data_IF_153240655116
#
_entry.id   IF_153240655116
#
_cell.length_a   1.000
_cell.length_b   1.000
_cell.length_c   1.000
_cell.angle_alpha   90.00
_cell.angle_beta   90.00
_cell.angle_gamma   90.00
#
_symmetry.space_group_name_H-M   'P 1'
#
loop_
_entity.id
_entity.type
_entity.pdbx_description
1 polymer ?
#
# COMPACT_ATOMS: atom_id res chain seq x y z
N UNK A 1 -35.83 69.45 -68.48
CA UNK A 1 -34.57 69.83 -69.73
C UNK A 1 -33.61 69.21 -68.65
N UNK A 2 -32.44 68.45 -69.55
CA UNK A 2 -30.90 67.90 -69.69
C UNK A 2 -30.50 66.85 -68.58
N UNK A 3 -30.92 65.78 -68.85
CA UNK A 3 -30.10 64.55 -68.48
C UNK A 3 -28.84 64.48 -69.08
N UNK A 4 -27.64 64.39 -68.31
CA UNK A 4 -26.36 64.04 -68.47
C UNK A 4 -26.04 62.62 -67.29
N UNK A 5 -26.51 61.70 -67.74
CA UNK A 5 -25.37 60.87 -67.46
C UNK A 5 -23.78 60.58 -67.28
N UNK A 6 -23.07 60.30 -66.34
CA UNK A 6 -21.93 60.05 -66.85
C UNK A 6 -21.30 59.31 -65.03
N UNK A 7 -20.43 58.05 -65.13
CA UNK A 7 -19.82 57.02 -65.41
C UNK A 7 -19.45 57.30 -63.58
N UNK A 8 -19.46 55.61 -63.27
CA UNK A 8 -19.29 55.09 -61.97
C UNK A 8 -17.84 54.90 -62.38
N UNK A 9 -17.07 55.29 -61.26
CA UNK A 9 -15.82 55.18 -60.54
C UNK A 9 -15.57 54.95 -58.91
N UNK A 10 -15.67 53.15 -59.05
CA UNK A 10 -15.91 52.45 -57.60
C UNK A 10 -14.42 52.48 -57.08
N UNK A 11 -14.49 53.32 -55.66
CA UNK A 11 -12.88 53.11 -55.36
C UNK A 11 -12.80 51.94 -54.91
N UNK A 12 -11.66 51.95 -55.12
CA UNK A 12 -10.14 50.35 -54.67
C UNK A 12 -10.07 50.07 -53.41
N UNK A 13 -10.64 49.37 -52.58
CA UNK A 13 -10.25 49.62 -51.06
C UNK A 13 -8.58 48.99 -50.93
N UNK A 14 -7.96 50.29 -50.72
CA UNK A 14 -6.67 50.17 -49.82
C UNK A 14 -6.93 49.14 -48.98
N UNK A 15 -6.60 47.90 -49.04
CA UNK A 15 -6.58 46.97 -47.53
C UNK A 15 -5.21 47.12 -46.87
N UNK A 16 -5.58 48.09 -45.67
CA UNK A 16 -4.39 48.68 -44.71
C UNK A 16 -4.21 46.92 -43.94
N UNK A 17 -3.59 46.14 -44.65
CA UNK A 17 -3.07 44.94 -43.81
C UNK A 17 -2.59 45.82 -42.11
N UNK A 18 -3.02 45.86 -41.45
CA UNK A 18 -2.88 46.04 -39.58
C UNK A 18 -1.91 44.51 -39.43
N UNK A 19 -0.87 44.61 -39.52
CA UNK A 19 0.08 44.05 -39.14
C UNK A 19 -0.17 43.77 -37.35
N UNK A 20 -1.20 43.21 -36.98
CA UNK A 20 -1.07 42.61 -35.52
C UNK A 20 0.08 42.51 -35.40
N UNK A 21 1.33 42.87 -34.73
CA UNK A 21 2.55 42.28 -33.96
C UNK A 21 2.22 41.65 -33.30
N UNK A 22 1.71 40.07 -32.93
CA UNK A 22 1.67 39.42 -31.91
C UNK A 22 2.73 40.34 -30.65
N UNK A 23 1.81 40.92 -29.63
CA UNK A 23 2.44 41.50 -28.67
C UNK A 23 3.73 40.20 -27.77
N UNK A 24 4.42 40.95 -27.75
CA UNK A 24 5.85 39.93 -26.80
C UNK A 24 5.00 39.43 -25.70
N UNK A 25 5.09 37.83 -25.17
CA UNK A 25 4.12 37.85 -24.08
C UNK A 25 5.19 38.34 -22.93
N UNK A 26 4.79 39.57 -22.03
CA UNK A 26 5.04 39.79 -21.20
C UNK A 26 5.32 38.81 -20.44
N UNK A 27 6.55 38.20 -20.06
CA UNK A 27 6.55 37.45 -18.70
C UNK A 27 6.08 37.70 -17.66
N UNK A 28 5.29 36.89 -16.82
CA UNK A 28 4.57 37.49 -15.61
C UNK A 28 5.45 37.76 -14.43
N UNK A 29 5.77 38.31 -13.50
CA UNK A 29 6.79 38.93 -12.85
C UNK A 29 6.59 37.81 -11.86
N UNK A 30 8.27 37.22 -11.71
CA UNK A 30 8.24 36.44 -10.76
C UNK A 30 8.75 37.19 -9.30
N UNK A 31 8.36 36.39 -8.28
CA UNK A 31 7.90 36.95 -6.56
C UNK A 31 9.38 36.83 -6.32
N UNK A 32 10.24 37.22 -4.74
CA UNK A 32 11.02 36.73 -4.61
C UNK A 32 11.51 35.12 -3.84
N UNK A 33 11.29 34.08 -4.64
CA UNK A 33 11.49 32.99 -3.65
C UNK A 33 12.27 32.71 -2.32
N UNK A 34 13.41 33.60 -2.03
CA UNK A 34 14.26 33.51 -0.87
C UNK A 34 13.91 34.02 -0.18
N UNK A 35 13.47 35.21 0.00
CA UNK A 35 12.31 35.89 0.55
C UNK A 35 11.48 35.61 1.40
N UNK A 36 10.51 35.04 0.57
CA UNK A 36 9.37 34.05 0.45
C UNK A 36 9.67 33.19 1.77
N UNK A 37 10.76 32.13 1.17
CA UNK A 37 11.05 30.85 2.26
C UNK A 37 11.53 31.35 3.25
N UNK A 38 12.43 32.42 3.35
CA UNK A 38 12.88 32.68 4.90
C UNK A 38 11.79 33.39 5.58
N UNK A 39 11.22 33.80 5.31
CA UNK A 39 9.68 34.47 5.86
C UNK A 39 9.32 33.45 6.44
N UNK A 40 9.74 33.17 8.07
CA UNK A 40 9.00 32.57 8.78
C UNK A 40 7.57 32.36 9.25
N UNK A 41 6.84 33.35 9.11
CA UNK A 41 5.05 33.58 8.52
C UNK A 41 4.50 33.28 6.98
N UNK A 42 5.07 32.72 6.45
CA UNK A 42 4.79 32.66 5.17
C UNK A 42 3.74 31.53 5.13
N UNK A 43 2.45 31.48 4.20
CA UNK A 43 1.58 30.55 4.36
C UNK A 43 2.01 28.91 4.22
N UNK A 44 3.36 28.69 3.69
CA UNK A 44 3.23 27.21 4.07
C UNK A 44 4.03 26.47 4.96
N UNK A 45 4.78 27.64 5.87
CA UNK A 45 5.07 27.02 7.14
C UNK A 45 3.87 27.21 8.19
N UNK A 46 2.92 27.98 7.61
CA UNK A 46 1.40 28.16 8.52
C UNK A 46 0.52 26.85 8.58
N UNK A 47 0.43 26.64 7.27
CA UNK A 47 -0.07 25.37 6.62
C UNK A 47 0.49 24.17 7.58
N UNK A 48 1.69 24.03 7.90
CA UNK A 48 2.13 22.78 8.12
C UNK A 48 1.90 22.67 9.60
N UNK A 49 1.65 24.28 10.40
CA UNK A 49 0.93 23.98 11.73
C UNK A 49 -0.48 23.46 12.14
N UNK A 50 -0.78 24.30 11.65
CA UNK A 50 -2.51 24.52 10.92
C UNK A 50 -2.84 22.63 11.10
N UNK A 51 -2.35 21.82 10.06
CA UNK A 51 -2.56 20.24 9.67
C UNK A 51 -2.16 19.38 10.97
N UNK A 52 -0.66 20.07 11.84
CA UNK A 52 -0.32 19.60 12.95
C UNK A 52 -1.59 19.30 13.89
N UNK A 53 -1.97 20.77 13.94
CA UNK A 53 -2.78 20.85 15.24
C UNK A 53 -4.44 20.31 15.21
N UNK A 54 -4.92 20.40 13.97
CA UNK A 54 -6.14 20.44 13.57
C UNK A 54 -6.59 18.79 13.20
N UNK A 55 -5.47 18.34 12.40
CA UNK A 55 -5.64 17.25 11.14
C UNK A 55 -5.19 16.59 12.24
N UNK A 56 -4.01 16.72 13.46
CA UNK A 56 -3.17 15.69 13.79
C UNK A 56 -2.22 14.26 12.85
N UNK A 57 -1.87 15.76 11.56
CA UNK A 57 -1.59 14.67 10.75
C UNK A 57 -0.06 14.42 11.06
N UNK A 58 -0.07 13.39 10.91
CA UNK A 58 1.12 12.03 11.67
C UNK A 58 2.26 12.21 11.71
N UNK A 59 2.68 13.51 12.28
CA UNK A 59 3.95 14.57 12.12
C UNK A 59 4.59 13.99 13.28
N UNK A 60 5.96 12.89 12.41
CA UNK A 60 7.43 13.11 12.75
C UNK A 60 8.10 11.89 13.80
N UNK A 61 7.44 12.16 15.00
CA UNK A 61 7.80 11.42 16.36
C UNK A 61 6.90 9.88 16.58
N UNK A 62 5.85 9.59 15.88
CA UNK A 62 5.12 8.82 16.37
C UNK A 62 5.27 7.30 15.07
N UNK A 63 4.85 6.16 14.68
CA UNK A 63 5.07 5.63 13.89
C UNK A 63 3.61 5.70 12.72
N UNK A 64 4.37 6.13 11.36
CA UNK A 64 3.04 6.27 10.33
C UNK A 64 1.66 5.50 11.08
N UNK A 65 0.84 6.51 11.02
CA UNK A 65 -0.82 5.39 11.81
C UNK A 65 -0.92 4.98 9.97
N UNK A 66 -0.67 3.81 10.40
CA UNK A 66 -1.15 2.64 8.56
C UNK A 66 -2.72 2.24 8.71
N UNK A 67 -3.16 2.81 7.64
CA UNK A 67 -4.27 2.78 7.10
C UNK A 67 -4.78 1.53 6.20
N UNK A 68 -5.65 0.95 6.24
CA UNK A 68 -6.13 -0.45 5.69
C UNK A 68 -7.71 0.02 4.62
N UNK A 69 -7.21 -0.53 3.98
CA UNK A 69 -8.58 -0.89 2.87
C UNK A 69 -9.34 -1.73 3.32
N UNK A 70 -10.57 -2.13 3.65
CA UNK A 70 -11.35 -3.44 3.36
C UNK A 70 -10.84 -4.44 2.41
N UNK A 71 -10.97 -5.52 3.03
CA UNK A 71 -10.29 -7.13 2.11
C UNK A 71 -11.29 -7.21 0.88
N UNK A 72 -10.82 -6.59 -0.22
CA UNK A 72 -11.54 -7.09 -1.11
C UNK A 72 -11.16 -8.25 -1.95
N UNK A 73 -11.54 -9.22 -2.66
CA UNK A 73 -11.16 -10.25 -3.08
C UNK A 73 -10.72 -9.53 -4.45
N UNK A 74 -11.06 -8.97 -5.25
CA UNK A 74 -11.03 -8.34 -6.24
C UNK A 74 -10.39 -6.77 -6.62
N UNK A 75 -10.07 -6.63 -5.30
CA UNK A 75 -9.96 -5.52 -5.23
C UNK A 75 -10.32 -4.06 -6.03
N UNK A 76 -11.71 -3.79 -5.62
CA UNK A 76 -12.17 -3.19 -6.34
C UNK A 76 -12.65 -2.19 -4.83
N UNK A 77 -13.67 -0.95 -5.57
CA UNK A 77 -14.19 -0.33 -4.33
C UNK A 77 -13.06 -0.06 -3.55
N UNK A 78 -11.88 0.25 -3.57
CA UNK A 78 -10.94 1.01 -2.60
C UNK A 78 -11.10 2.82 -2.46
N UNK A 79 -12.05 2.72 -1.66
CA UNK A 79 -12.64 3.98 -1.45
C UNK A 79 -12.38 4.53 -0.41
N UNK A 80 -12.33 4.02 0.88
CA UNK A 80 -12.34 4.25 2.42
C UNK A 80 -11.22 3.87 2.72
N UNK A 81 -9.96 4.24 3.32
CA UNK A 81 -9.15 3.27 3.92
C UNK A 81 -8.93 4.17 5.45
N UNK A 82 -9.52 3.28 6.39
CA UNK A 82 -9.44 3.42 7.78
C UNK A 82 -8.15 3.16 8.07
N UNK A 83 -7.56 3.96 9.55
CA UNK A 83 -6.34 3.98 10.25
C UNK A 83 -6.66 3.31 11.31
N UNK A 84 -5.39 2.66 11.65
CA UNK A 84 -5.45 1.44 12.76
C UNK A 84 -5.60 2.31 14.66
N UNK A 85 -5.63 3.60 14.21
CA UNK A 85 -5.75 4.45 15.76
C UNK A 85 -7.02 5.23 15.38
N UNK A 86 -8.21 5.28 14.20
CA UNK A 86 -9.39 5.98 14.05
C UNK A 86 -9.25 7.09 13.38
N UNK A 87 -9.97 7.29 13.04
CA UNK A 87 -10.05 8.24 11.74
C UNK A 87 -9.97 7.15 10.32
N UNK A 88 -10.19 8.06 9.15
CA UNK A 88 -10.11 7.61 8.05
C UNK A 88 -9.69 8.57 6.54
N UNK A 89 -9.59 7.94 5.96
CA UNK A 89 -9.08 8.60 4.63
C UNK A 89 -9.83 8.07 3.60
N UNK A 90 -10.62 8.73 3.09
CA UNK A 90 -11.86 8.68 1.61
C UNK A 90 -11.19 9.11 0.31
N UNK A 91 -11.54 8.33 -0.75
CA UNK A 91 -10.98 8.62 -1.99
C UNK A 91 -12.27 9.28 -3.00
N UNK A 92 -12.30 9.94 -3.84
CA UNK A 92 -13.33 10.54 -4.75
C UNK A 92 -12.30 11.37 -6.40
N UNK A 93 -12.75 10.30 -7.02
CA UNK A 93 -12.75 8.02 -7.42
C UNK A 93 -12.54 7.70 -6.36
N UNK A 94 -12.77 6.70 -6.07
CA UNK A 94 -12.03 5.33 -5.37
C UNK A 94 -10.82 4.91 -6.00
N UNK A 95 -9.91 4.32 -5.78
CA UNK A 95 -9.05 4.15 -6.39
C UNK A 95 -8.77 2.77 -7.11
N UNK A 96 -8.66 2.93 -8.22
CA UNK A 96 -8.33 1.84 -9.23
C UNK A 96 -7.05 1.46 -9.55
N UNK A 97 -6.63 0.16 -9.01
CA UNK A 97 -5.30 -0.51 -8.90
C UNK A 97 -4.73 -0.18 -9.81
N UNK A 98 -5.69 -1.00 -11.60
CA UNK A 98 -5.67 -0.88 -12.88
C UNK A 98 -4.70 0.30 -13.49
N UNK A 99 -5.35 1.20 -12.89
CA UNK A 99 -4.91 2.28 -13.67
C UNK A 99 -3.16 2.88 -12.64
N UNK A 100 -2.64 2.07 -11.70
CA UNK A 100 -1.46 2.45 -11.50
C UNK A 100 -0.42 2.70 -12.34
N UNK A 101 0.51 3.56 -12.04
CA UNK A 101 0.57 4.37 -11.25
C UNK A 101 0.32 5.55 -11.59
N UNK A 102 -0.74 6.09 -10.37
CA UNK A 102 -2.08 7.18 -10.47
C UNK A 102 -1.25 8.45 -11.05
N UNK A 103 -1.71 9.68 -11.82
CA UNK A 103 -1.13 10.66 -12.31
C UNK A 103 -1.58 12.10 -11.10
N UNK A 104 -2.88 11.69 -10.58
CA UNK A 104 -3.91 12.70 -10.00
C UNK A 104 -4.69 11.84 -9.15
N UNK A 105 -5.23 12.34 -7.74
CA UNK A 105 -6.10 11.86 -6.58
C UNK A 105 -6.44 12.52 -6.15
N UNK A 106 -7.43 12.93 -5.33
CA UNK A 106 -8.54 13.53 -3.94
C UNK A 106 -8.49 12.67 -3.42
N UNK A 107 -8.93 13.20 -2.30
CA UNK A 107 -9.08 12.40 -0.89
C UNK A 107 -9.77 13.56 0.29
N UNK A 108 -10.42 12.76 0.97
CA UNK A 108 -10.95 13.57 2.14
C UNK A 108 -10.67 12.80 3.69
N UNK A 109 -10.12 13.39 4.65
CA UNK A 109 -9.30 13.21 6.00
C UNK A 109 -10.44 13.40 7.09
N UNK A 110 -10.88 12.51 7.64
CA UNK A 110 -12.00 12.36 8.69
C UNK A 110 -11.34 11.83 10.02
N UNK A 111 -11.69 12.98 10.94
CA UNK A 111 -11.08 12.63 12.38
C UNK A 111 -11.76 11.30 12.88
N UNK A 112 -11.31 10.87 14.05
CA UNK A 112 -11.48 9.29 15.13
C UNK A 112 -13.32 9.66 15.21
N UNK A 113 -13.68 10.99 15.49
CA UNK A 113 -15.03 11.53 15.57
C UNK A 113 -15.97 11.83 15.12
N UNK A 114 -15.81 11.24 13.16
CA UNK A 114 -16.38 11.64 12.58
C UNK A 114 -16.28 12.34 11.38
N UNK A 115 -15.98 13.79 12.30
CA UNK A 115 -15.97 15.10 11.89
C UNK A 115 -14.56 15.11 10.47
N UNK A 116 -15.09 15.72 9.48
CA UNK A 116 -13.60 15.81 8.16
C UNK A 116 -13.01 16.96 8.96
N UNK A 117 -11.78 16.55 8.24
CA UNK A 117 -10.70 17.02 9.25
C UNK A 117 -10.04 18.14 7.73
N UNK A 118 -9.91 17.47 6.49
CA UNK A 118 -9.36 18.25 5.92
C UNK A 118 -9.96 17.72 4.25
N UNK A 119 -9.14 18.35 3.01
CA UNK A 119 -9.21 17.47 1.82
C UNK A 119 -8.19 17.50 1.45
N UNK A 120 -7.70 17.16 0.28
CA UNK A 120 -6.27 16.94 -0.25
C UNK A 120 -6.35 16.50 -1.97
N UNK A 121 -5.53 16.65 -2.93
CA UNK A 121 -5.43 16.22 -4.08
C UNK A 121 -4.32 16.78 -4.40
N UNK A 122 -3.59 15.75 -5.35
CA UNK A 122 -2.62 15.83 -5.56
C UNK A 122 -2.94 15.58 -7.23
N UNK A 123 -1.59 16.29 -8.02
CA UNK A 123 -2.06 16.28 -9.94
C UNK A 123 -0.57 16.03 -10.54
N UNK A 124 -0.57 15.89 -11.54
CA UNK A 124 1.04 15.97 -12.40
C UNK A 124 1.99 16.62 -12.00
N UNK A 125 2.90 16.51 -12.41
CA UNK A 125 4.32 17.16 -11.79
C UNK A 125 4.81 17.60 -10.72
N UNK A 126 4.20 17.16 -9.77
CA UNK A 126 3.74 17.41 -7.89
C UNK A 126 2.96 18.51 -7.57
N UNK A 127 1.97 18.74 -8.74
CA UNK A 127 1.26 19.74 -8.34
C UNK A 127 -0.34 19.25 -7.16
N UNK A 128 -0.33 19.83 -5.73
CA UNK A 128 -0.50 19.36 -4.90
C UNK A 128 -2.10 20.39 -4.66
N UNK A 129 -3.08 20.46 -3.35
CA UNK A 129 -3.76 21.07 -2.57
C UNK A 129 -4.32 20.60 -1.39
N UNK A 130 -4.05 21.19 -0.30
CA UNK A 130 -4.31 21.21 0.98
C UNK A 130 -5.07 21.53 1.62
N UNK A 131 -6.47 21.45 1.89
CA UNK A 131 -7.60 22.44 2.70
C UNK A 131 -7.68 21.74 4.29
N UNK A 132 -7.68 22.85 4.72
CA UNK A 132 -7.76 22.11 6.45
C UNK A 132 -9.54 22.79 6.54
N UNK A 133 -10.22 22.29 7.35
CA UNK A 133 -11.69 22.87 7.56
C UNK A 133 -11.31 23.51 9.00
N UNK A 134 -11.82 24.94 8.67
CA UNK A 134 -12.09 25.39 9.97
C UNK A 134 -13.53 24.95 10.25
N UNK A 135 -13.92 24.44 11.61
CA UNK A 135 -15.16 24.47 12.15
C UNK A 135 -15.23 25.68 12.72
N UNK A 136 -16.85 26.22 12.93
CA UNK A 136 -17.60 26.54 11.31
C UNK A 136 -16.45 26.79 10.17
N UNK A 137 -16.96 26.13 8.91
CA UNK A 137 -16.66 26.79 7.42
C UNK A 137 -16.16 28.25 7.22
N UNK A 138 -15.12 28.86 7.25
CA UNK A 138 -14.93 29.97 6.71
C UNK A 138 -15.01 29.87 5.59
N UNK A 139 -15.73 30.53 4.48
CA UNK A 139 -15.79 30.19 2.89
C UNK A 139 -14.58 30.96 2.26
N UNK A 140 -13.70 31.81 3.00
CA UNK A 140 -12.90 32.38 3.18
C UNK A 140 -11.54 32.43 3.46
N UNK A 141 -11.33 31.41 3.92
CA UNK A 141 -10.07 31.06 4.36
C UNK A 141 -9.31 32.31 5.36
N UNK A 142 -9.92 32.85 6.27
CA UNK A 142 -10.01 34.05 7.14
C UNK A 142 -9.36 34.25 8.02
N UNK A 143 -8.48 34.84 8.42
CA UNK A 143 -8.82 35.14 10.27
C UNK A 143 -9.80 34.55 11.07
N UNK A 144 -9.43 33.69 12.13
CA UNK A 144 -10.34 33.41 13.18
C UNK A 144 -11.06 34.50 13.88
N UNK A 145 -12.40 34.43 14.18
CA UNK A 145 -13.21 35.38 15.19
C UNK A 145 -12.16 35.42 16.25
N UNK A 146 -11.73 34.51 16.65
CA UNK A 146 -11.03 35.04 18.34
C UNK A 146 -9.44 35.02 18.49
N UNK A 147 -9.13 35.44 17.12
CA UNK A 147 -7.35 36.46 16.96
C UNK A 147 -7.30 36.71 16.19
N UNK A 148 -6.65 37.85 16.33
CA UNK A 148 -6.12 38.62 14.80
C UNK A 148 -4.96 37.60 13.73
N UNK A 149 -4.45 36.94 14.39
CA UNK A 149 -3.20 36.23 13.40
C UNK A 149 -3.49 35.12 13.11
N UNK A 150 -4.66 34.42 13.68
CA UNK A 150 -5.00 32.45 13.27
C UNK A 150 -5.51 32.51 12.27
N UNK A 151 -5.22 31.64 11.45
CA UNK A 151 -6.00 31.28 10.16
C UNK A 151 -6.86 30.17 10.35
N UNK A 152 -8.23 29.93 10.18
CA UNK A 152 -9.09 29.84 10.51
C UNK A 152 -9.59 28.59 9.37
N UNK A 153 -8.43 27.56 8.78
CA UNK A 153 -8.58 26.49 7.90
C UNK A 153 -8.45 27.57 6.61
N UNK A 154 -8.69 26.94 5.52
CA UNK A 154 -8.44 27.04 4.15
C UNK A 154 -7.51 26.40 3.25
N UNK A 155 -7.40 26.97 2.19
CA UNK A 155 -6.57 25.99 0.79
C UNK A 155 -5.17 26.49 0.60
N UNK A 156 -4.25 25.71 1.08
CA UNK A 156 -2.62 25.97 -0.29
C UNK A 156 -3.35 25.13 -1.67
N UNK A 157 -2.51 25.82 -2.46
CA UNK A 157 -2.56 25.20 -3.60
C UNK A 157 -0.98 25.55 -4.41
N UNK A 158 0.04 24.49 -4.42
CA UNK A 158 0.77 24.19 -5.75
C UNK A 158 0.25 24.20 -6.82
N UNK A 159 0.67 24.80 -7.90
CA UNK A 159 0.42 24.78 -9.25
C UNK A 159 1.33 24.58 -9.80
N UNK A 160 1.90 23.55 -10.82
CA UNK A 160 3.14 23.72 -11.65
C UNK A 160 3.20 24.32 -13.17
N UNK A 161 3.82 25.48 -13.43
CA UNK A 161 3.83 25.85 -14.09
C UNK A 161 4.78 25.71 -15.91
N UNK A 162 5.08 26.32 -16.30
CA UNK A 162 5.74 26.25 -17.73
C UNK A 162 7.24 26.14 -17.18
N UNK A 163 8.25 25.04 -18.31
CA UNK A 163 9.50 24.87 -17.79
C UNK A 163 9.82 25.10 -15.80
N UNK A 164 10.32 25.73 -15.96
CA UNK A 164 10.81 25.40 -13.97
C UNK A 164 9.88 26.23 -13.08
N UNK A 165 9.16 26.76 -13.68
CA UNK A 165 7.98 28.02 -12.87
C UNK A 165 6.75 26.88 -12.21
N UNK A 166 6.08 27.80 -11.42
CA UNK A 166 5.23 27.07 -10.26
C UNK A 166 4.56 28.39 -9.50
N UNK A 167 3.83 28.49 -8.99
CA UNK A 167 2.70 29.44 -8.75
C UNK A 167 2.47 28.53 -7.28
N UNK A 168 2.51 29.14 -5.90
CA UNK A 168 1.71 28.84 -4.41
C UNK A 168 0.69 29.86 -4.87
N UNK A 169 -0.72 29.55 -3.87
CA UNK A 169 -2.08 30.10 -3.38
C UNK A 169 -2.33 29.93 -2.24
N UNK A 170 -1.95 31.08 -1.50
CA UNK A 170 -2.51 30.35 -0.30
C UNK A 170 -3.88 30.88 0.29
N UNK A 171 -4.22 30.22 1.81
CA UNK A 171 -5.46 30.50 2.31
C UNK A 171 -6.14 31.67 2.01
N UNK A 172 -5.19 32.58 2.07
CA UNK A 172 -5.72 33.54 2.10
C UNK A 172 -6.26 34.61 0.51
N UNK A 173 -5.99 33.74 -0.55
CA UNK A 173 -6.34 33.79 -1.99
C UNK A 173 -5.27 34.23 -2.99
N UNK A 174 -3.85 34.57 -1.29
CA UNK A 174 -2.90 35.65 -2.31
C UNK A 174 -2.00 34.59 -2.88
N UNK A 175 -1.60 34.78 -4.51
CA UNK A 175 -0.68 34.14 -5.43
C UNK A 175 0.15 34.64 -5.49
N UNK A 176 1.32 33.52 -5.26
CA UNK A 176 3.24 34.17 -5.60
C UNK A 176 3.00 32.94 -6.97
N UNK A 177 4.11 33.76 -7.26
CA UNK A 177 4.74 32.84 -9.08
C UNK A 177 6.14 32.65 -8.42
N UNK A 178 6.65 31.69 -8.80
CA UNK A 178 8.57 31.38 -8.40
C UNK A 178 9.41 30.73 -9.83
N UNK A 179 10.17 30.75 -9.91
CA UNK A 179 10.92 29.81 -10.57
C UNK A 179 11.80 29.10 -9.89
N UNK A 180 12.34 27.47 -9.82
CA UNK A 180 13.44 26.54 -9.74
C UNK A 180 14.40 27.05 -9.85
N UNK A 181 14.97 28.21 -10.38
CA UNK A 181 15.95 28.68 -10.78
C UNK A 181 16.82 29.81 -9.99
N UNK A 182 15.45 30.19 -8.89
CA UNK A 182 15.68 31.18 -8.11
C UNK A 182 16.85 30.49 -6.62
N UNK A 183 16.34 29.02 -6.65
CA UNK A 183 16.67 28.09 -5.53
C UNK A 183 18.53 28.15 -5.58
N UNK A 184 18.90 28.41 -6.73
CA UNK A 184 20.46 28.44 -7.05
C UNK A 184 20.79 30.03 -6.22
N UNK A 185 20.00 30.92 -6.84
CA UNK A 185 20.27 32.37 -5.49
C UNK A 185 20.12 32.15 -4.50
N UNK A 186 19.86 31.30 -4.15
CA UNK A 186 19.09 31.39 -2.60
C UNK A 186 20.69 31.43 -1.34
N UNK A 187 21.01 30.47 -2.07
CA UNK A 187 22.60 29.29 -1.77
C UNK A 187 23.76 30.55 -1.71
N UNK A 188 23.34 31.53 -2.52
CA UNK A 188 24.86 32.07 -2.93
C UNK A 188 24.99 33.50 -2.01
N UNK A 189 23.90 33.67 -1.02
CA UNK A 189 24.01 34.93 -0.76
C UNK A 189 25.00 34.93 0.08
N UNK A 190 25.85 35.69 0.08
CA UNK A 190 27.28 36.08 0.95
C UNK A 190 26.82 38.26 1.30
N UNK A 191 25.93 38.03 2.34
CA UNK A 191 26.30 38.97 2.97
C UNK A 191 24.51 39.17 4.16
N UNK A 192 25.66 40.05 5.30
CA UNK A 192 24.49 40.20 6.14
C UNK A 192 22.64 40.34 5.82
N UNK A 193 22.45 39.32 6.57
CA UNK A 193 21.38 38.27 6.31
C UNK A 193 20.96 37.31 5.53
N UNK A 194 22.29 36.55 4.91
CA UNK A 194 22.12 35.66 4.42
C UNK A 194 22.66 34.27 5.95
N UNK A 195 21.66 33.44 5.60
CA UNK A 195 21.47 32.20 6.34
C UNK A 195 22.84 31.39 6.31
N UNK A 196 23.63 31.09 7.38
CA UNK A 196 24.93 30.52 7.40
C UNK A 196 24.86 29.31 7.79
N UNK A 197 25.53 28.43 7.14
CA UNK A 197 25.66 27.00 6.76
C UNK A 197 25.04 26.56 5.64
N UNK A 198 24.96 25.20 5.34
CA UNK A 198 25.23 24.57 3.79
C UNK A 198 23.09 24.26 3.86
N UNK A 199 22.67 25.47 4.25
CA UNK A 199 21.10 25.37 4.16
C UNK A 199 20.52 25.54 2.49
N UNK A 200 20.52 23.91 2.10
CA UNK A 200 20.35 23.81 0.75
C UNK A 200 18.59 24.69 0.76
N UNK A 201 18.46 25.38 0.51
CA UNK A 201 16.93 26.33 0.65
C UNK A 201 16.33 25.93 -0.81
N UNK A 202 16.61 25.41 -1.61
CA UNK A 202 15.85 24.42 -2.59
C UNK A 202 15.18 23.45 -2.27
N UNK A 203 15.94 23.01 -0.56
CA UNK A 203 14.83 21.94 -0.29
C UNK A 203 13.64 22.64 0.70
N UNK A 204 13.42 23.01 0.62
CA UNK A 204 12.69 24.12 1.47
C UNK A 204 11.12 24.44 0.32
N UNK A 205 11.77 24.50 -0.51
CA UNK A 205 10.71 24.59 -2.01
C UNK A 205 9.20 23.63 -1.53
N UNK A 206 8.08 24.16 -1.46
CA UNK A 206 6.87 22.92 -1.39
C UNK A 206 7.06 21.91 -2.47
N UNK A 207 6.75 20.78 -1.72
CA UNK A 207 6.99 19.75 -2.45
C UNK A 207 5.99 18.51 -1.56
N UNK A 208 5.39 17.77 -2.89
CA UNK A 208 4.13 16.44 -2.15
C UNK A 208 4.87 15.07 -2.71
N UNK A 209 5.50 14.25 -2.08
CA UNK A 209 5.17 12.82 -2.95
C UNK A 209 3.94 12.22 -2.55
N UNK A 210 3.31 11.60 -4.07
CA UNK A 210 2.61 10.72 -4.08
C UNK A 210 3.39 9.09 -4.52
N UNK A 211 3.23 8.08 -3.17
CA UNK A 211 4.16 7.09 -3.45
C UNK A 211 2.88 5.68 -3.73
N UNK A 212 3.50 5.08 -4.85
CA UNK A 212 2.08 3.77 -4.86
C UNK A 212 3.02 2.69 -5.03
N UNK A 213 2.50 1.49 -4.72
CA UNK A 213 2.43 -0.30 -5.62
C UNK A 213 1.57 -0.72 -5.15
N UNK A 214 0.82 -0.90 -6.51
CA UNK A 214 -0.29 -1.82 -6.73
C UNK A 214 -0.07 -3.27 -5.63
N UNK A 215 1.30 -3.59 -5.26
CA UNK A 215 1.59 -4.77 -4.83
C UNK A 215 1.26 -5.95 -5.80
N UNK A 216 0.95 -6.84 -5.35
CA UNK A 216 0.78 -8.39 -5.96
C UNK A 216 0.05 -9.30 -5.89
N UNK A 217 0.02 -10.65 -6.22
CA UNK A 217 -0.67 -11.82 -5.44
C UNK A 217 0.24 -12.25 -4.10
N UNK A 218 -0.41 -12.12 -3.13
CA UNK A 218 -0.44 -12.33 -1.88
C UNK A 218 0.55 -11.74 -1.41
N UNK A 219 0.94 -10.16 -2.20
CA UNK A 219 1.95 -9.15 -1.33
C UNK A 219 0.93 -8.16 -1.61
N UNK A 220 0.71 -7.52 -0.31
CA UNK A 220 0.13 -6.23 0.03
C UNK A 220 0.71 -5.22 -1.00
N UNK A 221 0.01 -4.02 -1.48
CA UNK A 221 0.75 -3.07 -1.93
C UNK A 221 0.24 -1.26 -1.20
N UNK A 222 0.51 -0.53 -1.74
CA UNK A 222 0.38 0.59 -0.75
C UNK A 222 -0.03 2.01 -1.39
N UNK A 223 -0.36 3.24 -1.01
CA UNK A 223 -0.88 4.50 -1.32
C UNK A 223 -0.19 5.43 -0.17
N UNK A 224 0.35 6.53 -0.46
CA UNK A 224 1.25 7.17 0.52
C UNK A 224 1.03 8.68 -0.35
N UNK A 225 0.59 9.61 0.70
CA UNK A 225 0.73 10.88 0.02
C UNK A 225 1.36 11.54 1.46
N UNK A 226 2.63 12.49 1.03
CA UNK A 226 2.89 13.00 1.57
C UNK A 226 3.81 14.51 1.85
N UNK A 227 3.30 15.54 2.11
CA UNK A 227 3.91 16.88 2.14
C UNK A 227 5.16 17.08 2.91
N UNK A 228 6.68 17.81 2.09
CA UNK A 228 7.52 18.39 3.22
C UNK A 228 7.83 19.50 3.28
N UNK A 229 7.35 19.88 5.00
CA UNK A 229 7.54 20.86 5.65
C UNK A 229 9.00 21.25 5.99
N UNK A 230 8.82 23.00 5.56
CA UNK A 230 10.57 23.03 6.76
C UNK A 230 9.75 24.14 8.60
N UNK A 231 9.65 22.65 9.04
CA UNK A 231 9.37 22.64 10.42
C UNK A 231 10.46 23.56 11.41
N UNK A 232 10.64 24.91 12.11
CA UNK A 232 11.28 25.33 12.38
C UNK A 232 11.85 24.41 13.28
N UNK A 233 12.89 24.73 13.99
CA UNK A 233 13.55 24.30 15.24
C UNK A 233 13.44 25.42 16.59
N UNK A 234 12.94 25.31 17.32
CA UNK A 234 12.44 26.23 18.21
C UNK A 234 13.91 26.95 18.79
N UNK A 235 14.34 27.95 19.04
CA UNK A 235 15.47 28.16 19.72
C UNK A 235 15.05 28.86 20.69
N UNK A 236 15.59 28.71 22.12
CA UNK A 236 15.59 29.03 23.16
C UNK A 236 15.64 30.88 22.79
N UNK A 237 14.67 31.54 23.12
CA UNK A 237 14.34 33.11 22.85
C UNK A 237 13.16 33.61 22.24
N UNK A 238 12.29 32.40 21.26
CA UNK A 238 10.91 32.48 20.37
C UNK A 238 11.51 33.56 19.15
N UNK A 239 12.77 33.11 18.74
CA UNK A 239 12.92 33.78 17.59
C UNK A 239 13.03 32.27 16.17
N UNK A 240 12.40 32.10 15.62
CA UNK A 240 12.28 30.97 14.45
C UNK A 240 13.42 31.45 13.52
N UNK A 241 14.52 30.45 13.94
CA UNK A 241 15.61 30.65 12.99
C UNK A 241 15.98 29.04 12.08
N UNK A 242 15.79 29.59 10.42
CA UNK A 242 16.38 28.53 9.88
C UNK A 242 17.28 27.35 9.80
N UNK A 243 18.39 27.75 10.54
CA UNK A 243 19.75 27.20 11.28
C UNK A 243 19.57 26.23 11.28
N UNK A 244 19.20 25.06 10.94
CA UNK A 244 19.51 23.41 11.11
C UNK A 244 17.92 22.91 11.11
N UNK A 245 17.58 23.64 10.44
CA UNK A 245 15.81 22.56 10.26
C UNK A 245 15.90 21.62 9.21
N UNK A 246 15.60 20.44 9.46
CA UNK A 246 15.38 19.34 8.91
C UNK A 246 14.09 19.19 8.09
N UNK A 247 13.77 18.69 7.06
CA UNK A 247 12.13 18.81 6.32
C UNK A 247 11.90 17.75 7.07
N UNK A 248 10.57 17.70 7.25
CA UNK A 248 9.76 17.13 8.42
C UNK A 248 8.61 16.58 7.26
N UNK A 249 8.59 15.24 7.23
CA UNK A 249 7.19 15.27 6.16
C UNK A 249 6.04 14.58 7.21
N UNK A 250 5.27 15.79 6.28
CA UNK A 250 3.95 15.32 7.06
C UNK A 250 3.08 14.60 6.30
N UNK A 251 2.93 13.04 6.59
CA UNK A 251 1.97 12.09 5.90
C UNK A 251 0.60 12.35 6.50
N UNK A 252 0.38 12.73 4.91
CA UNK A 252 -1.43 12.57 5.47
C UNK A 252 -2.28 11.31 5.83
N UNK A 253 -1.57 10.57 4.69
CA UNK A 253 -1.76 8.56 4.65
C UNK A 253 -0.99 7.73 3.89
N UNK A 254 -1.22 7.12 5.15
CA UNK A 254 -0.35 5.54 4.29
C UNK A 254 -1.25 4.27 4.56
N UNK A 255 -1.94 4.19 3.38
CA UNK A 255 -2.58 3.16 3.19
C UNK A 255 -2.31 1.68 2.55
N UNK A 256 -2.54 0.91 3.52
CA UNK A 256 -1.90 -0.36 2.71
C UNK A 256 -3.34 -1.04 1.71
N UNK A 257 -3.10 -1.88 0.61
CA UNK A 257 -3.85 -2.01 -0.27
C UNK A 257 -3.60 -3.68 -0.24
N UNK A 258 -4.98 -4.42 0.30
CA UNK A 258 -4.64 -6.01 0.72
C UNK A 258 -4.10 -6.35 -0.98
N UNK A 259 -3.36 -7.42 -0.64
CA UNK A 259 -2.81 -8.15 -1.63
C UNK A 259 -3.93 -8.77 -2.93
N UNK A 260 -3.54 -8.78 -4.18
CA UNK A 260 -4.57 -9.78 -4.69
C UNK A 260 -4.41 -10.96 -4.11
N UNK A 261 -5.85 -12.15 -3.92
CA UNK A 261 -5.74 -13.09 -3.50
C UNK A 261 -4.76 -13.74 -4.40
N UNK A 262 -3.98 -15.17 -4.18
CA UNK A 262 -3.45 -16.23 -4.76
C UNK A 262 -4.55 -16.96 -6.07
N UNK A 263 -4.08 -16.96 -7.03
CA UNK A 263 -4.58 -17.44 -8.57
C UNK A 263 -5.12 -18.63 -8.05
N UNK A 264 -4.20 -19.88 -7.40
CA UNK A 264 -5.34 -20.23 -6.73
C UNK A 264 -5.83 -20.81 -5.40
N UNK A 265 -6.54 -19.11 -5.37
CA UNK A 265 -7.42 -18.73 -4.09
C UNK A 265 -8.08 -18.18 -4.24
N UNK A 266 -8.45 -17.43 -5.48
CA UNK A 266 -9.31 -16.03 -5.88
C UNK A 266 -10.60 -16.22 -5.65
N UNK A 267 -10.90 -17.63 -6.57
CA UNK A 267 -12.48 -17.76 -7.02
C UNK A 267 -12.71 -17.98 -8.63
N UNK A 268 -11.56 -17.61 -9.09
CA UNK A 268 -11.68 -17.77 -10.74
C UNK A 268 -11.12 -18.45 -11.09
N UNK A 269 -11.50 -19.57 -12.25
CA UNK A 269 -10.22 -20.03 -13.40
C UNK A 269 -9.50 -19.05 -14.40
N UNK A 270 -8.71 -19.18 -13.84
CA UNK A 270 -6.90 -18.62 -14.40
C UNK A 270 -6.08 -19.50 -15.09
N UNK A 271 -5.73 -19.15 -16.06
CA UNK A 271 -4.33 -19.48 -16.74
C UNK A 271 -3.23 -20.34 -16.02
N UNK A 272 -3.46 -21.86 -16.30
CA UNK A 272 -2.67 -22.73 -15.44
C UNK A 272 -3.66 -23.35 -14.27
N UNK A 273 -4.89 -23.29 -14.03
CA UNK A 273 -5.67 -23.67 -13.20
C UNK A 273 -6.22 -24.63 -13.53
N UNK A 274 -6.68 -25.97 -13.50
CA UNK A 274 -7.73 -27.37 -13.90
C UNK A 274 -8.89 -27.18 -13.46
N UNK A 275 -9.32 -26.42 -12.38
CA UNK A 275 -10.48 -25.76 -12.06
C UNK A 275 -10.74 -24.39 -11.31
N UNK A 276 -11.15 -23.76 -10.99
CA UNK A 276 -11.59 -22.89 -10.34
C UNK A 276 -10.45 -22.72 -8.85
N UNK A 277 -9.45 -22.22 -8.48
CA UNK A 277 -8.20 -22.67 -7.76
C UNK A 277 -7.87 -23.70 -7.20
N UNK A 278 -8.08 -24.73 -8.07
CA UNK A 278 -7.33 -25.93 -8.35
C UNK A 278 -6.43 -26.48 -9.56
N UNK A 279 -5.62 -27.47 -9.35
CA UNK A 279 -4.78 -28.03 -10.13
C UNK A 279 -2.88 -28.44 -10.41
N UNK A 280 -3.01 -28.96 -10.71
CA UNK A 280 -1.57 -29.56 -10.33
C UNK A 280 -0.63 -28.19 -10.63
N UNK A 281 -0.74 -26.88 -11.14
CA UNK A 281 -0.05 -25.47 -10.61
C UNK A 281 -0.23 -24.66 -9.82
N UNK A 282 -1.19 -25.50 -9.16
CA UNK A 282 -1.43 -24.87 -7.90
C UNK A 282 -1.39 -25.73 -6.66
N UNK A 283 -0.53 -26.82 -6.69
CA UNK A 283 0.23 -27.85 -5.72
C UNK A 283 -0.89 -28.72 -4.99
N UNK A 284 -2.37 -28.49 -5.57
CA UNK A 284 -4.09 -28.29 -4.91
C UNK A 284 -4.63 -29.34 -5.47
N UNK A 285 -4.63 -30.46 -5.78
CA UNK A 285 -5.71 -31.92 -6.27
C UNK A 285 -7.13 -31.08 -6.74
N UNK A 286 -7.39 -30.98 -7.39
CA UNK A 286 -9.09 -30.65 -7.81
C UNK A 286 -9.61 -31.77 -6.98
N UNK A 287 -10.96 -31.70 -6.52
CA UNK A 287 -12.25 -31.83 -5.79
C UNK A 287 -12.51 -32.89 -6.71
N UNK A 288 -13.49 -34.30 -6.22
CA UNK A 288 -14.66 -35.16 -7.45
C UNK A 288 -15.64 -33.85 -8.48
N UNK A 289 -15.79 -34.24 -9.48
CA UNK A 289 -17.04 -33.33 -10.35
C UNK A 289 -15.88 -32.02 -10.84
N UNK A 290 -14.89 -31.31 -10.57
CA UNK A 290 -14.39 -30.28 -11.18
C UNK A 290 -13.57 -30.80 -12.19
N UNK A 291 -13.27 -30.19 -13.17
CA UNK A 291 -12.24 -30.01 -13.98
C UNK A 291 -11.14 -30.61 -13.99
N UNK A 292 -11.01 -31.09 -14.88
CA UNK A 292 -8.90 -31.41 -15.38
C UNK A 292 -8.43 -31.67 -16.29
N UNK A 293 -7.02 -31.54 -16.86
CA UNK A 293 -6.74 -31.74 -18.04
C UNK A 293 -5.76 -33.10 -18.30
N UNK A 294 -4.97 -32.95 -16.68
CA UNK A 294 -4.10 -34.39 -16.74
C UNK A 294 -4.57 -34.94 -15.36
N UNK A 295 -4.38 -36.48 -14.87
CA UNK A 295 -4.60 -37.05 -13.49
C UNK A 295 -4.09 -36.71 -12.69
N UNK A 296 -2.75 -35.63 -12.44
CA UNK A 296 -2.80 -35.00 -11.19
C UNK A 296 -3.03 -33.60 -10.90
N UNK A 297 -4.45 -33.35 -11.35
CA UNK A 297 -4.97 -32.13 -11.19
C UNK A 297 -5.94 -32.42 -10.20
N UNK A 298 -6.34 -33.62 -9.91
CA UNK A 298 -6.88 -34.29 -8.73
C UNK A 298 -6.47 -35.04 -7.60
N UNK A 299 -7.39 -34.54 -6.58
CA UNK A 299 -6.55 -34.87 -5.57
C UNK A 299 -6.66 -36.43 -5.37
N UNK A 300 -7.75 -36.90 -5.95
CA UNK A 300 -7.84 -38.49 -6.35
C UNK A 300 -6.62 -39.12 -7.48
N UNK A 301 -5.72 -38.62 -7.62
CA UNK A 301 -4.89 -38.98 -8.85
C UNK A 301 -5.49 -39.34 -10.35
N UNK A 302 -7.28 -39.30 -10.63
CA UNK A 302 -8.13 -39.97 -11.53
C UNK A 302 -8.84 -38.79 -12.69
N UNK A 303 -8.76 -38.39 -13.47
CA UNK A 303 -9.53 -37.50 -14.45
C UNK A 303 -10.02 -38.47 -15.74
N UNK A 304 -11.06 -38.28 -15.53
CA UNK A 304 -12.04 -39.62 -16.48
C UNK A 304 -13.30 -38.58 -16.83
N UNK A 305 -13.66 -39.03 -18.17
CA UNK A 305 -14.88 -38.54 -18.55
C UNK A 305 -15.96 -39.14 -18.26
N UNK A 306 -16.65 -37.68 -17.85
CA UNK A 306 -18.09 -38.16 -17.22
C UNK A 306 -19.26 -38.05 -18.33
N UNK A 307 -19.75 -38.67 -18.05
CA UNK A 307 -21.47 -39.03 -18.94
C UNK A 307 -21.93 -38.39 -20.00
N UNK A 308 -21.30 -37.02 -19.95
CA UNK A 308 -21.92 -35.97 -20.65
C UNK A 308 -20.18 -35.38 -21.54
N UNK A 309 -19.17 -36.92 -21.64
CA UNK A 309 -17.92 -36.73 -22.50
C UNK A 309 -17.25 -35.39 -22.01
N UNK A 310 -17.66 -34.65 -20.56
CA UNK A 310 -16.66 -33.56 -20.44
C UNK A 310 -16.10 -34.49 -18.58
N UNK A 311 -14.23 -34.14 -19.23
CA UNK A 311 -13.01 -34.34 -18.54
C UNK A 311 -13.04 -33.64 -16.55
N UNK A 312 -13.12 -34.77 -16.14
CA UNK A 312 -13.86 -34.26 -14.43
C UNK A 312 -12.55 -35.19 -13.41
N UNK A 313 -12.99 -34.68 -12.15
CA UNK A 313 -11.58 -35.35 -11.48
C UNK A 313 -12.93 -36.68 -10.94
N UNK A 314 -12.57 -37.89 -10.38
CA UNK A 314 -13.38 -38.42 -10.16
C UNK A 314 -12.65 -39.74 -9.04
N UNK A 315 -13.57 -40.53 -8.34
CA UNK A 315 -12.33 -41.92 -7.71
C UNK A 315 -12.36 -42.92 -8.74
N UNK A 316 -11.26 -43.49 -8.85
CA UNK A 316 -10.93 -44.26 -10.03
C UNK A 316 -11.63 -45.82 -9.50
N UNK A 317 -12.76 -46.49 -10.75
CA UNK A 317 -13.55 -47.28 -9.77
C UNK A 317 -13.05 -48.68 -9.69
N UNK A 318 -11.96 -48.65 -9.55
CA UNK A 318 -11.10 -49.79 -9.32
C UNK A 318 -10.89 -49.86 -8.13
N UNK A 319 -10.85 -48.64 -7.49
CA UNK A 319 -9.98 -48.50 -5.70
C UNK A 319 -11.51 -48.44 -4.80
N UNK A 320 -12.59 -49.11 -5.50
CA UNK A 320 -13.77 -49.34 -4.46
C UNK A 320 -14.35 -50.52 -5.05
N UNK A 321 -14.05 -51.38 -5.91
CA UNK A 321 -14.79 -52.24 -6.47
C UNK A 321 -14.59 -53.79 -5.54
N UNK A 322 -13.92 -53.68 -4.52
CA UNK A 322 -13.93 -54.39 -3.30
C UNK A 322 -12.55 -55.56 -4.12
N UNK A 323 -12.23 -55.95 -5.52
CA UNK A 323 -11.12 -56.78 -5.80
C UNK A 323 -9.66 -56.05 -5.19
N UNK A 324 -8.63 -56.43 -5.68
CA UNK A 324 -6.84 -55.95 -6.24
C UNK A 324 -6.77 -56.18 -7.16
N UNK A 325 -6.91 -54.77 -7.75
CA UNK A 325 -6.25 -54.79 -9.27
C UNK A 325 -5.11 -54.40 -9.64
N UNK A 326 -4.50 -53.89 -10.38
CA UNK A 326 -3.35 -53.57 -11.19
C UNK A 326 -2.66 -52.18 -11.12
N UNK A 327 -3.63 -51.39 -10.23
CA UNK A 327 -3.97 -49.67 -9.84
C UNK A 327 -3.65 -49.49 -8.07
N UNK A 328 -3.35 -50.96 -8.08
CA UNK A 328 -3.65 -50.74 -6.02
C UNK A 328 -2.56 -51.45 -5.35
N UNK A 329 -2.01 -51.63 -4.29
CA UNK A 329 -0.75 -52.50 -3.50
C UNK A 329 -1.49 -53.32 -2.53
N UNK A 330 -2.99 -52.98 -2.18
CA UNK A 330 -4.05 -54.03 -1.54
C UNK A 330 -5.47 -53.71 -2.04
N UNK A 331 -6.40 -54.57 -1.49
CA UNK A 331 -7.67 -54.28 -2.14
C UNK A 331 -8.46 -53.05 -1.42
N UNK A 332 -8.54 -52.12 -2.98
CA UNK A 332 -9.89 -51.04 -2.57
C UNK A 332 -8.64 -49.32 -2.04
N UNK A 333 -7.14 -49.91 -2.02
CA UNK A 333 -5.86 -48.37 -1.59
C UNK A 333 -4.78 -48.65 -1.98
N UNK A 334 -3.74 -47.10 -1.88
CA UNK A 334 -2.64 -47.78 -2.46
C UNK A 334 -1.90 -48.00 -3.82
N UNK A 335 -0.88 -48.10 -4.33
CA UNK A 335 -0.66 -47.45 -5.73
C UNK A 335 -1.08 -45.95 -6.20
N UNK A 336 -0.92 -45.37 -7.53
CA UNK A 336 -0.70 -44.14 -7.82
C UNK A 336 -1.98 -43.76 -8.00
N UNK A 337 -3.38 -43.97 -8.35
CA UNK A 337 -4.60 -43.99 -8.24
C UNK A 337 -5.75 -44.15 -7.56
N UNK A 338 -5.16 -44.75 -6.22
CA UNK A 338 -6.51 -45.26 -5.08
C UNK A 338 -5.74 -44.15 -3.73
N UNK A 339 -6.51 -43.69 -3.03
CA UNK A 339 -6.27 -43.53 -1.66
C UNK A 339 -5.41 -44.16 -0.89
N UNK A 340 -4.34 -43.74 -0.13
CA UNK A 340 -3.58 -44.10 0.61
C UNK A 340 -3.68 -45.50 1.08
N UNK A 341 -3.87 -46.60 1.59
CA UNK A 341 -3.90 -47.47 2.50
C UNK A 341 -3.52 -47.46 4.18
N UNK A 342 -4.10 -47.91 4.73
CA UNK A 342 -4.36 -47.87 6.38
C UNK A 342 -3.13 -48.90 6.87
N UNK A 343 -2.97 -48.37 7.98
CA UNK A 343 -1.97 -49.47 8.79
C UNK A 343 -2.57 -50.98 8.61
N UNK A 344 -1.32 -51.76 8.36
CA UNK A 344 -1.56 -53.20 8.35
C UNK A 344 -2.21 -54.19 7.17
N UNK A 345 -2.17 -52.86 5.67
CA UNK A 345 -2.62 -53.33 4.65
C UNK A 345 -1.21 -53.48 3.65
N UNK A 346 -1.13 -53.80 2.17
CA UNK A 346 -0.01 -54.18 1.72
C UNK A 346 0.24 -52.90 0.70
N UNK A 347 1.82 -52.73 0.39
CA UNK A 347 2.50 -51.61 0.20
C UNK A 347 3.04 -51.61 -1.05
N UNK A 348 3.76 -50.89 -1.55
CA UNK A 348 5.17 -51.28 -2.38
C UNK A 348 5.79 -49.91 -1.96
N UNK A 349 5.28 -49.09 -2.13
CA UNK A 349 5.94 -47.69 -1.63
C UNK A 349 5.20 -46.75 -0.52
N UNK A 350 6.31 -45.93 -0.17
CA UNK A 350 6.33 -45.22 1.01
C UNK A 350 4.23 -44.39 1.29
N UNK A 351 4.20 -43.66 -0.15
CA UNK A 351 3.18 -43.17 -0.46
C UNK A 351 1.75 -43.88 -0.92
N UNK A 352 1.96 -44.93 -0.94
CA UNK A 352 0.73 -46.21 -0.45
C UNK A 352 0.06 -46.04 0.58
N UNK A 353 0.95 -45.93 1.71
CA UNK A 353 0.19 -45.92 2.79
C UNK A 353 0.23 -44.20 3.68
N UNK A 354 -0.77 -44.22 4.24
CA UNK A 354 -1.82 -43.24 4.98
C UNK A 354 -0.55 -42.56 5.71
N UNK A 355 0.08 -43.25 6.25
CA UNK A 355 1.40 -42.92 7.74
C UNK A 355 2.87 -42.75 6.76
N UNK A 356 2.45 -42.57 5.73
CA UNK A 356 4.08 -42.60 4.71
C UNK A 356 4.91 -43.30 4.97
N UNK A 357 4.67 -44.33 5.56
CA UNK A 357 5.49 -45.82 5.88
C UNK A 357 4.92 -46.69 5.91
N UNK A 358 5.77 -47.33 4.37
CA UNK A 358 5.99 -48.76 3.58
C UNK A 358 7.17 -49.55 4.98
N UNK A 359 6.57 -50.52 5.40
CA UNK A 359 7.95 -51.53 6.24
C UNK A 359 7.35 -52.97 5.78
N UNK A 360 8.40 -53.35 5.51
CA UNK A 360 8.30 -54.56 5.10
C UNK A 360 7.25 -55.35 4.03
N UNK A 361 6.87 -54.89 3.00
CA UNK A 361 5.57 -54.75 2.01
C UNK A 361 4.21 -54.26 2.95
N UNK A 362 4.47 -53.73 4.35
CA UNK A 362 3.19 -53.50 4.93
C UNK A 362 3.28 -52.15 5.58
N UNK A 363 2.13 -51.36 5.28
CA UNK A 363 1.78 -50.07 5.96
C UNK A 363 1.73 -50.23 7.39
N UNK A 364 2.61 -49.37 7.77
CA UNK A 364 3.43 -49.30 9.26
C UNK A 364 3.14 -47.72 9.96
N UNK A 365 3.15 -47.68 11.46
CA UNK A 365 2.77 -46.21 11.82
C UNK A 365 4.54 -45.52 11.49
N UNK A 366 4.70 -45.12 11.31
CA UNK A 366 5.97 -44.21 10.99
C UNK A 366 6.65 -43.81 12.10
N UNK A 367 8.09 -44.21 12.41
CA UNK A 367 8.58 -44.16 14.14
C UNK A 367 8.62 -42.66 13.93
N UNK A 368 7.83 -42.68 15.20
CA UNK A 368 8.06 -41.00 15.62
C UNK A 368 9.52 -40.61 16.16
N UNK A 369 9.89 -39.91 15.52
CA UNK A 369 11.09 -39.03 15.48
C UNK A 369 10.91 -38.67 16.97
N UNK A 370 11.07 -38.91 17.89
CA UNK A 370 11.78 -38.98 18.96
C UNK A 370 13.13 -38.73 18.53
N UNK A 371 13.19 -37.60 18.91
CA UNK A 371 14.75 -36.61 19.19
C UNK A 371 14.51 -37.35 20.77
N UNK A 372 15.57 -37.96 20.81
CA UNK A 372 16.18 -38.62 21.97
C UNK A 372 16.98 -37.36 22.78
N UNK A 373 16.47 -36.29 23.06
CA UNK A 373 16.61 -35.12 24.30
C UNK A 373 16.46 -36.12 25.48
N UNK A 374 17.83 -36.56 25.86
CA UNK A 374 18.48 -37.28 26.98
C UNK A 374 18.48 -35.94 27.43
N UNK A 375 17.22 -35.64 28.19
CA UNK A 375 16.90 -35.07 29.24
C UNK A 375 16.97 -35.58 31.34
N UNK A 376 18.07 -35.63 31.88
CA UNK A 376 18.46 -36.58 33.18
C UNK A 376 17.34 -34.87 33.92
N UNK A 377 16.33 -35.65 34.21
CA UNK A 377 15.14 -34.44 35.21
C UNK A 377 14.47 -35.10 35.99
N UNK A 378 15.18 -35.48 37.69
CA UNK A 378 14.39 -35.48 38.60
C UNK A 378 12.99 -36.82 38.73
N UNK A 379 13.17 -37.42 39.46
CA UNK A 379 12.19 -38.51 39.29
C UNK A 379 11.39 -37.64 40.52
N UNK A 380 10.42 -37.39 40.93
CA UNK A 380 9.57 -37.21 41.91
C UNK A 380 8.78 -39.08 42.19
N UNK A 381 9.34 -38.86 44.00
CA UNK A 381 9.15 -40.33 44.67
C UNK A 381 7.57 -40.46 45.57
N UNK A 382 6.69 -40.59 44.49
CA UNK A 382 5.29 -41.19 45.69
C UNK A 382 5.51 -42.65 45.74
N UNK A 383 5.43 -42.99 47.16
CA UNK A 383 5.47 -44.31 47.17
C UNK A 383 4.27 -45.90 47.30
N UNK A 384 5.11 -46.66 47.68
CA UNK A 384 4.65 -47.94 48.24
C UNK A 384 4.77 -49.34 47.60
N UNK A 385 5.45 -49.97 48.85
CA UNK A 385 4.77 -51.72 48.92
C UNK A 385 5.68 -52.39 48.84
N UNK A 386 5.69 -53.47 49.66
CA UNK A 386 6.33 -55.34 48.85
C UNK A 386 7.59 -55.70 49.57
N UNK A 387 7.99 -55.27 50.44
CA UNK A 387 8.93 -56.95 50.58
C UNK A 387 9.62 -57.90 50.40
N UNK A 388 10.61 -58.01 50.61
CA UNK A 388 11.41 -59.37 50.66
C UNK A 388 12.51 -59.59 49.92
N UNK A 389 13.56 -60.59 51.28
CA UNK A 389 14.73 -61.19 50.48
C UNK A 389 16.13 -60.97 50.90
N UNK A 390 16.65 -61.36 51.82
CA UNK A 390 18.01 -61.63 51.97
C UNK A 390 19.39 -61.55 51.30
N UNK A 391 20.71 -61.23 52.00
CA UNK A 391 21.60 -61.88 51.39
C UNK A 391 23.12 -60.50 51.54
N UNK A 392 23.49 -60.56 52.09
CA UNK A 392 24.93 -60.49 52.84
C UNK A 392 25.86 -59.90 52.25
N UNK A 393 26.57 -59.31 52.82
CA UNK A 393 28.41 -59.35 53.14
C UNK A 393 28.96 -57.97 52.40
N UNK A 394 29.91 -57.44 53.60
CA UNK A 394 31.07 -56.80 53.61
C UNK A 394 31.02 -54.88 53.24
N UNK A 395 31.22 -53.84 54.59
CA UNK A 395 32.75 -54.07 54.91
C UNK A 395 33.55 -53.22 54.20
N UNK A 396 34.02 -51.79 54.39
CA UNK A 396 34.43 -51.05 55.70
C UNK A 396 34.87 -49.78 55.85
N UNK A 397 34.85 -49.30 57.00
CA UNK A 397 35.68 -48.14 57.33
C UNK A 397 35.07 -46.56 56.65
N UNK A 398 35.49 -45.58 57.31
CA UNK A 398 35.69 -45.83 58.49
C UNK A 398 35.47 -43.18 59.04
N UNK A 399 35.28 -43.11 60.27
CA UNK A 399 35.24 -41.90 60.45
C UNK A 399 36.61 -41.01 60.89
N UNK A 400 36.76 -40.05 61.45
CA UNK A 400 35.57 -39.66 62.98
C UNK A 400 34.88 -38.43 62.10
#
# INVERSE_FOLDING_TARGET
MRSRLLFLLAPVPVAFVATTFSACETSVPLDDLCGWLGDPNNCYRELAVDTLDRCGAFGTDLPATVGRFSKSADRTNLETCVFDRGGNVKFDPPLDVTMFPLTSLSFVITNKDGSTCGYGSSGPNGAFSISIGSSPEVADGGVCPDGEDQICGGTFTLTPGTGKNFSVTCPSKTTFRFSHEQTAKCDSAEGDGGLQGEQKLAQLVPRAELLMNSGAVGVDGFVKFRVYYPLAAVTEGGEVTLNGTELKPVEYFNCIIPGALATCANGVLDDGEADVDCGVACQRGCEDTKLCEFPQDCASGYCAFDAMGILKCSQNPNCTNTAKDDFETDVDCGGPQCAPCENGKACSENSDCASEFCSSKVCAMAPSSTSSSSSSGAGGAGGAGGAGGAGGAGGAGGGP
#
